data_IF_053627832992
#
_entry.id   IF_053627832992
#
_cell.length_a   1.000
_cell.length_b   1.000
_cell.length_c   1.000
_cell.angle_alpha   90.00
_cell.angle_beta   90.00
_cell.angle_gamma   90.00
#
_symmetry.space_group_name_H-M   'P 1'
#
loop_
_entity.id
_entity.type
_entity.pdbx_description
1 polymer ?
#
# COMPACT_ATOMS: atom_id res chain seq x y z
N UNK A 1 -2.60 -29.23 7.34
CA UNK A 1 -1.34 -28.34 7.36
C UNK A 1 -0.55 -28.65 7.91
N UNK A 2 1.03 -28.31 8.05
CA UNK A 2 1.86 -27.79 8.72
C UNK A 2 1.36 -26.14 9.52
N UNK A 3 1.65 -25.92 10.89
CA UNK A 3 1.61 -24.39 11.44
C UNK A 3 2.95 -23.75 10.48
N UNK A 4 2.89 -22.58 10.15
CA UNK A 4 3.98 -21.86 9.82
C UNK A 4 5.06 -21.55 10.79
N UNK A 5 6.01 -21.46 10.31
CA UNK A 5 7.42 -21.51 11.45
C UNK A 5 7.45 -20.05 11.81
N UNK A 6 7.75 -19.74 13.04
CA UNK A 6 7.81 -18.72 13.85
C UNK A 6 9.16 -17.81 12.57
N UNK A 7 9.76 -18.22 12.39
CA UNK A 7 11.04 -17.70 11.61
C UNK A 7 10.12 -16.89 10.07
N UNK A 8 9.46 -17.56 9.13
CA UNK A 8 8.53 -17.17 8.12
C UNK A 8 8.28 -16.14 8.63
N UNK A 9 7.29 -15.83 9.83
CA UNK A 9 6.52 -14.52 9.81
C UNK A 9 7.69 -13.70 10.37
N UNK A 10 7.97 -13.63 10.93
CA UNK A 10 9.56 -12.38 11.68
C UNK A 10 10.45 -12.03 10.21
N UNK A 11 10.61 -12.91 9.34
CA UNK A 11 11.63 -12.54 7.80
C UNK A 11 10.45 -11.77 7.40
N UNK A 12 9.32 -11.74 7.34
CA UNK A 12 8.06 -10.97 6.05
C UNK A 12 7.96 -10.12 6.89
N UNK A 13 8.05 -9.88 8.31
CA UNK A 13 7.60 -8.47 9.08
C UNK A 13 8.97 -7.56 9.18
N UNK A 14 10.05 -8.50 8.73
CA UNK A 14 10.89 -7.48 9.08
C UNK A 14 11.45 -7.00 7.73
N UNK A 15 10.81 -7.85 6.58
CA UNK A 15 10.64 -6.95 5.58
C UNK A 15 10.03 -5.70 5.53
N UNK A 16 8.83 -6.41 5.94
CA UNK A 16 7.68 -5.01 5.92
C UNK A 16 7.95 -4.00 6.41
N UNK A 17 8.26 -4.04 7.61
CA UNK A 17 9.16 -2.67 8.52
C UNK A 17 9.90 -2.21 7.52
N UNK A 18 10.85 -2.84 7.34
CA UNK A 18 11.41 -1.29 6.27
C UNK A 18 12.67 -0.69 7.69
N UNK A 19 12.35 0.60 7.37
CA UNK A 19 13.49 1.73 8.03
C UNK A 19 13.03 1.84 9.85
N UNK A 20 12.47 1.34 10.37
CA UNK A 20 11.59 2.09 11.55
C UNK A 20 12.48 2.00 12.73
N UNK A 21 12.42 2.71 14.11
CA UNK A 21 13.56 2.80 15.07
C UNK A 21 13.75 1.58 15.57
N UNK A 22 15.00 1.00 15.87
CA UNK A 22 15.63 -0.26 16.32
C UNK A 22 14.70 -0.82 17.44
N UNK A 23 14.26 0.08 18.34
CA UNK A 23 13.57 -0.29 19.64
C UNK A 23 11.79 -0.49 19.22
N UNK A 24 11.49 -0.03 18.31
CA UNK A 24 10.04 -0.31 17.25
C UNK A 24 10.41 -2.10 16.77
N UNK A 25 10.96 -2.00 15.95
CA UNK A 25 11.52 -3.05 15.33
C UNK A 25 12.02 -4.26 16.15
N UNK A 26 12.66 -4.13 17.40
CA UNK A 26 12.68 -5.26 18.50
C UNK A 26 11.45 -5.62 19.02
N UNK A 27 10.93 -5.01 19.41
CA UNK A 27 9.50 -4.89 20.13
C UNK A 27 8.60 -5.64 19.07
N UNK A 28 8.31 -5.25 18.08
CA UNK A 28 7.50 -5.81 17.28
C UNK A 28 7.44 -7.28 16.65
N UNK A 29 8.90 -7.59 16.88
CA UNK A 29 9.58 -9.39 16.80
C UNK A 29 9.16 -9.84 18.30
N UNK A 30 9.34 -9.38 19.18
CA UNK A 30 8.57 -9.86 20.30
C UNK A 30 7.21 -10.02 20.23
N UNK A 31 6.19 -8.59 20.08
CA UNK A 31 5.23 -9.04 19.57
C UNK A 31 4.75 -10.44 19.09
N UNK A 32 5.33 -10.73 17.80
CA UNK A 32 5.55 -11.54 16.98
C UNK A 32 5.20 -12.91 17.31
N UNK A 33 6.86 -12.87 18.56
CA UNK A 33 7.24 -14.18 19.61
C UNK A 33 6.10 -14.43 20.32
N UNK A 34 5.96 -13.44 21.08
CA UNK A 34 4.89 -14.03 22.25
C UNK A 34 3.18 -14.43 21.49
N UNK A 35 3.10 -13.38 20.91
CA UNK A 35 1.75 -13.91 20.33
C UNK A 35 1.78 -15.29 19.46
N UNK A 36 3.14 -15.71 19.11
CA UNK A 36 3.32 -17.21 18.74
C UNK A 36 3.01 -18.08 19.60
N UNK A 37 3.75 -18.06 20.31
CA UNK A 37 3.75 -18.95 21.43
C UNK A 37 2.20 -19.22 21.78
N UNK A 38 1.47 -18.20 22.43
CA UNK A 38 -0.14 -18.25 22.22
C UNK A 38 -0.79 -18.96 21.18
N UNK A 39 -0.38 -19.23 20.57
CA UNK A 39 -1.21 -19.87 18.53
C UNK A 39 -1.28 -18.83 17.77
N UNK A 40 -0.96 -17.61 18.47
CA UNK A 40 -1.47 -16.26 17.30
C UNK A 40 -0.62 -16.22 16.20
N UNK A 41 -0.97 -16.42 15.23
CA UNK A 41 0.15 -15.64 13.80
C UNK A 41 -0.10 -14.83 13.28
N UNK A 42 1.08 -13.91 13.43
CA UNK A 42 1.27 -12.66 13.37
C UNK A 42 2.09 -12.16 12.45
N UNK A 43 1.55 -11.43 11.60
CA UNK A 43 2.52 -10.38 10.68
C UNK A 43 2.25 -9.37 10.54
N UNK A 44 3.06 -8.21 10.00
CA UNK A 44 3.15 -6.80 9.78
C UNK A 44 3.17 -6.25 8.17
N UNK A 45 2.18 -5.53 8.05
CA UNK A 45 1.84 -4.97 6.41
C UNK A 45 3.13 -3.95 6.27
N UNK A 46 2.73 -3.00 7.26
CA UNK A 46 3.94 -2.04 6.84
C UNK A 46 4.48 -1.67 8.55
N UNK A 47 5.49 -0.90 7.99
CA UNK A 47 6.46 -0.10 9.32
C UNK A 47 6.84 1.49 8.42
N UNK A 48 8.09 1.36 8.51
CA UNK A 48 8.94 2.83 7.96
C UNK A 48 7.98 3.03 6.63
N UNK A 49 7.60 4.46 6.14
CA UNK A 49 6.87 4.85 5.09
C UNK A 49 7.81 6.69 4.91
N UNK A 50 8.63 6.75 3.80
CA UNK A 50 9.13 7.56 3.61
C UNK A 50 8.16 8.86 3.54
N UNK A 51 8.32 10.23 3.14
CA UNK A 51 7.33 11.88 3.01
C UNK A 51 7.17 11.53 1.32
N UNK A 52 7.73 10.73 0.29
CA UNK A 52 7.30 10.39 -0.66
C UNK A 52 6.70 9.40 -0.99
N UNK A 53 6.55 8.56 0.04
CA UNK A 53 5.51 7.53 -0.59
C UNK A 53 4.02 7.76 0.30
N UNK A 54 4.39 8.31 1.41
CA UNK A 54 3.22 9.01 2.64
C UNK A 54 2.32 10.08 1.29
N UNK A 55 2.90 10.79 0.59
CA UNK A 55 2.95 11.79 -0.30
C UNK A 55 1.71 11.36 -1.38
N UNK A 56 1.95 9.91 -1.94
CA UNK A 56 1.71 9.08 -2.89
C UNK A 56 0.36 8.47 -2.32
N UNK A 57 0.31 7.80 -1.07
CA UNK A 57 -1.01 7.54 -0.17
C UNK A 57 -1.73 8.64 0.27
N UNK A 58 -1.28 10.12 0.69
CA UNK A 58 -2.38 10.79 0.95
C UNK A 58 -3.01 11.23 -0.49
N UNK A 59 -2.04 11.23 -1.11
CA UNK A 59 -2.77 11.96 -2.71
C UNK A 59 -4.23 10.76 -3.22
N UNK A 60 -4.08 9.21 -2.59
CA UNK A 60 -5.02 8.64 -2.90
C UNK A 60 -6.60 8.74 -2.87
N UNK A 61 -7.26 8.96 -3.38
CA UNK A 61 -8.57 9.78 -3.72
C UNK A 61 -8.54 10.54 -3.18
N UNK A 62 -7.52 11.44 -3.62
CA UNK A 62 -7.82 13.13 -3.54
C UNK A 62 -7.20 13.88 -5.05
N UNK A 63 -5.72 13.31 -5.53
CA UNK A 63 -5.39 14.26 -6.74
C UNK A 63 -5.12 12.40 -8.14
N UNK A 64 -4.63 11.32 -6.67
CA UNK A 64 -4.36 10.07 -7.51
C UNK A 64 -5.81 9.32 -6.95
N UNK A 65 -6.51 9.13 -8.31
CA UNK A 65 -7.07 7.98 -8.33
C UNK A 65 -6.63 6.39 -7.31
N UNK A 66 -7.29 5.44 -7.00
CA UNK A 66 -7.85 4.51 -5.98
C UNK A 66 -8.35 5.39 -4.63
N UNK A 67 -8.77 4.42 -3.52
CA UNK A 67 -8.89 5.10 -1.95
C UNK A 67 -8.09 6.30 -1.66
N UNK A 68 -8.81 7.26 -0.75
CA UNK A 68 -8.51 7.78 0.72
C UNK A 68 -7.85 6.81 1.54
N UNK A 69 -6.42 6.11 1.36
CA UNK A 69 -6.27 5.06 2.36
C UNK A 69 -5.35 6.04 3.39
N UNK A 70 -5.11 6.62 3.67
CA UNK A 70 -4.58 7.65 4.76
C UNK A 70 -5.21 9.21 4.74
N UNK A 71 -5.82 10.16 5.74
CA UNK A 71 -5.83 11.70 6.00
C UNK A 71 -4.41 12.20 5.93
N UNK A 72 -3.38 12.08 6.43
CA UNK A 72 -2.33 12.34 7.02
C UNK A 72 -1.42 12.48 5.15
N UNK A 73 -0.91 13.63 5.43
CA UNK A 73 -0.38 14.19 4.59
C UNK A 73 1.52 13.84 5.37
N UNK A 74 2.37 14.53 4.10
CA UNK A 74 3.98 14.00 4.88
C UNK A 74 3.95 14.46 5.90
N UNK A 75 5.21 13.75 6.80
CA UNK A 75 4.91 14.31 8.17
C UNK A 75 3.83 14.31 9.22
N UNK A 76 3.05 13.86 9.01
CA UNK A 76 1.75 13.88 9.87
C UNK A 76 1.17 12.47 10.15
N UNK A 77 1.89 11.50 9.65
CA UNK A 77 2.06 10.33 9.83
C UNK A 77 3.36 9.48 10.68
N UNK A 78 2.93 8.59 12.08
CA UNK A 78 4.25 7.92 12.36
C UNK A 78 5.43 6.98 11.80
N UNK A 79 4.59 6.45 10.97
CA UNK A 79 5.17 5.91 9.63
C UNK A 79 6.60 6.59 9.28
N UNK A 80 6.47 8.26 9.27
CA UNK A 80 7.08 8.86 8.68
C UNK A 80 8.12 8.68 9.06
N UNK A 81 8.52 8.56 10.50
CA UNK A 81 9.44 8.83 11.71
C UNK A 81 9.72 7.34 12.12
N UNK A 82 9.38 6.46 11.32
CA UNK A 82 9.63 4.96 11.76
C UNK A 82 9.06 4.24 13.01
N UNK A 83 8.46 5.09 13.68
CA UNK A 83 7.21 5.03 15.03
C UNK A 83 6.18 4.45 15.14
N UNK A 84 6.12 3.76 14.04
CA UNK A 84 4.74 2.68 13.90
C UNK A 84 5.03 1.72 13.26
N UNK A 85 4.03 0.44 12.97
CA UNK A 85 4.18 -0.52 12.78
C UNK A 85 2.23 -0.92 12.19
N UNK A 86 1.94 -1.42 11.18
CA UNK A 86 0.45 -1.63 11.08
C UNK A 86 0.92 -3.66 10.77
N UNK A 87 -0.20 -4.33 11.66
CA UNK A 87 -0.10 -5.42 11.18
C UNK A 87 -1.87 -6.43 11.25
N UNK A 88 -1.60 -7.32 11.08
CA UNK A 88 -2.59 -8.69 10.61
C UNK A 88 -2.39 -10.24 11.14
N UNK A 89 -3.12 -10.44 11.38
CA UNK A 89 -3.18 -12.28 11.77
C UNK A 89 -3.15 -12.80 10.44
N UNK A 90 -2.68 -14.33 9.99
CA UNK A 90 -2.58 -14.99 9.79
C UNK A 90 -3.51 -16.46 9.51
N UNK A 91 -3.89 -17.32 8.76
CA UNK A 91 -3.88 -18.47 8.85
C UNK A 91 -2.86 -19.16 9.33
N UNK A 92 -3.57 -20.76 9.74
CA UNK A 92 -2.39 -21.78 10.92
C UNK A 92 -1.17 -21.67 9.64
N UNK A 93 -1.17 -22.12 8.34
CA UNK A 93 -0.43 -22.38 7.34
C UNK A 93 0.80 -20.91 7.19
N UNK A 94 0.24 -19.26 7.35
CA UNK A 94 0.72 -18.71 7.11
C UNK A 94 0.76 -18.07 5.80
N UNK A 95 -0.26 -18.58 4.83
CA UNK A 95 -0.74 -18.26 3.64
C UNK A 95 -1.51 -17.14 3.17
N UNK A 96 -2.78 -17.16 4.35
CA UNK A 96 -3.81 -16.09 3.87
C UNK A 96 -3.55 -15.37 4.90
N UNK A 97 -4.08 -13.89 4.88
CA UNK A 97 -4.16 -12.76 5.72
C UNK A 97 -5.47 -13.01 6.66
N UNK A 98 -5.91 -12.66 7.40
CA UNK A 98 -6.95 -12.32 8.35
C UNK A 98 -6.90 -10.97 8.84
N UNK A 99 -7.89 -10.49 8.64
CA UNK A 99 -8.29 -8.82 9.00
C UNK A 99 -9.29 -8.58 10.08
N UNK A 100 -9.66 -10.02 10.61
CA UNK A 100 -10.93 -9.69 11.46
C UNK A 100 -10.72 -9.39 13.03
N UNK A 101 -11.09 -8.31 13.64
CA UNK A 101 -10.70 -8.27 14.80
C UNK A 101 -11.53 -8.77 15.92
N UNK A 102 -10.98 -9.89 16.03
CA UNK A 102 -11.35 -10.94 17.09
C UNK A 102 -10.71 -11.22 18.63
N UNK A 103 -10.79 -11.82 19.42
CA UNK A 103 -10.25 -12.24 20.84
C UNK A 103 -8.31 -11.79 20.27
N UNK A 104 -8.00 -12.93 19.89
CA UNK A 104 -6.61 -13.03 19.44
C UNK A 104 -6.33 -11.76 18.69
N UNK A 105 -6.50 -10.86 17.80
CA UNK A 105 -6.64 -9.51 17.48
C UNK A 105 -6.42 -8.32 18.68
N UNK A 106 -7.13 -8.56 19.85
CA UNK A 106 -7.04 -7.66 20.76
C UNK A 106 -6.00 -8.07 22.21
N UNK A 107 -5.76 -9.47 21.51
CA UNK A 107 -4.67 -9.96 22.70
C UNK A 107 -3.23 -9.38 22.26
N UNK A 108 -3.01 -9.72 21.01
CA UNK A 108 -1.99 -8.87 19.95
C UNK A 108 -2.10 -7.66 20.20
N UNK A 109 -2.77 -6.65 19.92
CA UNK A 109 -2.63 -5.17 20.92
C UNK A 109 -2.76 -5.43 22.13
N UNK A 110 -2.99 -6.02 23.16
CA UNK A 110 -2.29 -5.99 24.75
C UNK A 110 -1.04 -6.88 24.85
N UNK A 111 -0.58 -7.41 24.05
CA UNK A 111 0.92 -7.88 24.10
C UNK A 111 1.42 -6.72 23.89
N UNK A 112 1.45 -6.42 22.71
CA UNK A 112 2.11 -5.15 22.29
C UNK A 112 2.02 -3.86 23.34
N UNK A 113 1.03 -3.72 24.05
CA UNK A 113 0.89 -2.55 25.07
C UNK A 113 1.48 -3.02 26.40
N UNK A 114 1.69 -3.74 26.81
CA UNK A 114 2.56 -4.70 27.96
C UNK A 114 3.72 -3.97 27.28
N UNK A 115 4.44 -4.19 26.21
CA UNK A 115 5.56 -4.01 26.03
C UNK A 115 6.25 -2.09 25.40
N UNK A 116 5.11 -1.68 25.63
CA UNK A 116 4.85 -0.28 25.40
C UNK A 116 4.43 0.49 23.97
N UNK A 117 4.11 -0.06 23.46
CA UNK A 117 2.95 0.22 22.01
C UNK A 117 2.33 1.53 22.47
N UNK A 118 1.24 2.44 21.84
CA UNK A 118 -0.12 2.26 21.87
C UNK A 118 -0.72 2.04 20.64
N UNK A 119 -2.16 1.55 20.98
CA UNK A 119 -2.80 0.82 19.76
C UNK A 119 -3.94 1.49 19.38
N UNK A 120 -3.87 1.60 17.75
CA UNK A 120 -4.63 2.57 17.27
C UNK A 120 -6.39 2.45 17.24
N UNK A 121 -6.99 0.66 18.01
CA UNK A 121 -7.68 -0.13 18.07
C UNK A 121 -8.82 0.77 20.04
N UNK A 122 -7.55 1.40 20.59
CA UNK A 122 -8.39 2.21 21.68
C UNK A 122 -8.74 3.55 21.31
N UNK A 123 -8.90 4.46 20.04
CA UNK A 123 -8.58 5.46 19.84
C UNK A 123 -10.03 6.09 19.77
N UNK A 124 -10.74 7.06 20.85
CA UNK A 124 -11.87 7.56 20.63
C UNK A 124 -12.79 8.01 19.17
N UNK A 125 -12.07 8.16 18.19
CA UNK A 125 -12.24 8.69 16.71
C UNK A 125 -12.36 7.99 15.34
N UNK A 126 -11.56 8.00 14.82
CA UNK A 126 -10.92 7.44 13.60
C UNK A 126 -10.40 5.94 14.22
N UNK A 127 -10.72 5.12 14.56
CA UNK A 127 -10.39 3.80 15.17
C UNK A 127 -9.54 3.31 13.85
N UNK A 128 -7.86 2.88 14.18
CA UNK A 128 -7.28 2.47 13.11
C UNK A 128 -6.60 0.80 13.83
N UNK A 129 -7.68 -0.12 13.81
CA UNK A 129 -7.10 -1.78 14.29
C UNK A 129 -5.43 -2.00 14.28
N UNK A 130 -5.40 -1.97 13.12
CA UNK A 130 -3.76 -2.38 12.52
C UNK A 130 -2.40 -1.96 13.30
N UNK A 131 -3.04 -0.90 13.69
CA UNK A 131 -1.53 0.40 14.09
C UNK A 131 -0.98 -0.05 15.65
N UNK A 132 -0.42 0.18 15.28
CA UNK A 132 0.66 -0.05 17.09
C UNK A 132 2.28 1.07 16.86
N UNK A 133 2.02 2.36 18.01
CA UNK A 133 3.19 3.57 17.64
C UNK A 133 3.84 3.40 18.85
N UNK A 134 4.65 4.12 19.02
CA UNK A 134 5.80 4.34 20.61
C UNK A 134 6.56 5.67 20.15
N UNK A 135 5.77 6.56 20.25
CA UNK A 135 6.69 8.38 20.31
C UNK A 135 7.25 8.24 21.27
N UNK A 136 7.58 7.76 22.21
CA UNK A 136 8.18 7.88 23.85
C UNK A 136 7.64 9.03 24.29
N UNK A 137 6.38 9.65 24.18
CA UNK A 137 5.68 10.81 24.67
C UNK A 137 5.58 12.11 24.53
N UNK A 138 6.53 11.65 22.58
CA UNK A 138 6.61 13.02 22.06
C UNK A 138 5.29 12.98 21.03
N UNK A 139 4.97 14.53 20.89
CA UNK A 139 3.44 14.84 20.28
C UNK A 139 4.22 14.85 18.55
N UNK A 140 3.10 14.62 17.93
CA UNK A 140 3.38 14.91 16.17
C UNK A 140 3.63 16.08 16.32
N UNK A 141 3.71 17.03 16.70
CA UNK A 141 4.38 18.58 16.26
C UNK A 141 5.86 18.66 17.03
N UNK A 142 5.84 17.87 17.98
CA UNK A 142 7.13 17.73 18.26
C UNK A 142 8.36 16.89 17.31
N UNK A 143 8.17 16.18 17.03
CA UNK A 143 8.43 15.04 16.16
C UNK A 143 8.65 15.94 14.12
N UNK A 144 7.71 16.77 14.20
CA UNK A 144 7.33 17.89 12.77
C UNK A 144 8.39 18.86 13.32
N UNK A 145 8.90 19.04 14.37
CA UNK A 145 10.06 20.08 14.92
C UNK A 145 11.55 19.46 14.86
N UNK A 146 11.33 18.34 14.82
CA UNK A 146 12.78 17.50 14.19
C UNK A 146 13.32 17.05 15.93
N UNK A 147 12.43 16.88 17.00
CA UNK A 147 12.35 16.26 18.15
C UNK A 147 12.96 14.61 18.14
N UNK A 148 14.07 13.92 18.34
CA UNK A 148 13.98 13.11 18.23
C UNK A 148 13.45 11.89 19.41
N UNK A 149 12.87 10.78 19.50
CA UNK A 149 11.90 10.11 20.60
C UNK A 149 13.15 9.47 21.35
N UNK A 150 13.15 9.34 22.54
CA UNK A 150 14.06 8.67 23.85
C UNK A 150 13.41 7.18 24.03
N UNK A 151 13.06 6.30 23.09
CA UNK A 151 12.84 5.02 23.11
C UNK A 151 13.39 4.19 24.28
N UNK A 152 12.79 3.42 25.03
CA UNK A 152 13.80 2.63 26.01
C UNK A 152 13.00 0.87 25.72
N UNK A 153 13.54 0.07 25.62
CA UNK A 153 13.03 -0.90 25.33
C UNK A 153 12.95 -1.80 26.29
N UNK A 154 11.51 -2.71 26.58
CA UNK A 154 11.10 -3.30 27.46
C UNK A 154 11.02 -5.09 27.30
N UNK A 155 11.76 -5.57 26.01
CA UNK A 155 12.55 -6.45 25.86
C UNK A 155 13.25 -7.19 26.74
N UNK A 156 12.84 -8.12 27.60
CA UNK A 156 14.10 -8.89 28.73
C UNK A 156 14.26 -8.66 30.08
N UNK A 157 12.89 -7.60 29.97
CA UNK A 157 12.62 -7.12 31.81
C UNK A 157 13.85 -6.64 32.58
N UNK A 158 14.62 -6.14 31.74
CA UNK A 158 15.80 -5.49 32.11
C UNK A 158 15.89 -4.10 31.82
N UNK A 159 16.10 -2.73 31.93
CA UNK A 159 16.37 -1.50 30.79
C UNK A 159 17.83 -1.18 30.07
N UNK A 160 17.40 -1.54 29.17
CA UNK A 160 18.78 -1.55 28.48
C UNK A 160 18.65 -0.34 27.49
N UNK A 161 19.90 0.28 27.80
CA UNK A 161 19.96 1.54 27.15
C UNK A 161 20.48 1.42 25.18
N UNK A 162 19.96 2.26 24.27
CA UNK A 162 20.14 1.91 22.88
C UNK A 162 21.44 2.08 22.32
N UNK A 163 21.68 1.63 21.84
CA UNK A 163 23.16 1.63 21.10
C UNK A 163 23.20 3.42 20.56
N UNK A 164 24.20 3.94 20.06
CA UNK A 164 24.40 5.31 20.21
C UNK A 164 24.07 5.31 18.27
N UNK A 165 23.49 6.07 17.58
CA UNK A 165 23.31 6.29 16.27
C UNK A 165 24.07 7.16 15.50
N UNK A 166 24.89 6.63 14.95
CA UNK A 166 25.82 8.11 14.54
C UNK A 166 24.88 8.40 13.14
N UNK A 167 24.99 9.58 12.59
CA UNK A 167 24.13 9.88 12.04
C UNK A 167 24.09 9.60 10.21
N UNK A 168 23.68 9.81 9.57
CA UNK A 168 23.01 9.23 7.87
C UNK A 168 22.54 10.38 7.54
N UNK A 169 22.40 11.15 6.19
CA UNK A 169 22.35 12.30 5.73
C UNK A 169 20.58 12.28 5.45
N UNK A 170 19.71 13.55 4.97
CA UNK A 170 18.40 14.11 4.57
C UNK A 170 18.80 14.53 3.43
N UNK A 171 17.11 13.42 2.94
CA UNK A 171 16.53 14.33 1.89
C UNK A 171 15.36 15.35 1.92
N UNK A 172 14.72 15.55 0.85
CA UNK A 172 13.23 16.67 0.75
C UNK A 172 12.33 16.39 -0.40
N UNK A 173 10.94 16.39 -0.26
CA UNK A 173 9.70 15.41 -0.81
C UNK A 173 8.85 16.44 -2.26
N UNK A 174 8.16 15.50 -2.40
CA UNK A 174 6.82 15.93 -3.79
C UNK A 174 5.46 15.26 -3.73
N UNK A 175 4.99 15.21 -4.93
CA UNK A 175 3.44 14.73 -4.80
C UNK A 175 2.74 14.62 -6.48
N UNK A 176 2.07 13.84 -6.83
CA UNK A 176 1.01 13.30 -8.18
C UNK A 176 -0.20 13.38 -7.84
N UNK A 177 -1.08 12.62 -9.31
CA UNK A 177 -2.27 12.56 -9.65
C UNK A 177 -2.20 11.56 -10.76
N UNK A 178 -3.79 10.43 -10.89
CA UNK A 178 -3.85 9.50 -11.65
C UNK A 178 -4.93 9.80 -12.49
N UNK A 179 -5.41 8.71 -13.24
CA UNK A 179 -6.66 8.16 -14.00
C UNK A 179 -7.60 7.21 -13.92
N UNK A 180 -8.65 7.04 -14.58
CA UNK A 180 -9.75 5.51 -14.63
C UNK A 180 -10.12 4.89 -16.35
N UNK A 181 -10.36 4.05 -16.61
CA UNK A 181 -10.35 3.15 -17.86
C UNK A 181 -11.68 2.60 -17.92
N UNK A 182 -12.29 3.37 -18.94
CA UNK A 182 -14.22 2.34 -18.99
C UNK A 182 -14.09 1.29 -19.65
N UNK A 183 -14.59 0.12 -19.37
CA UNK A 183 -15.32 -0.83 -19.84
C UNK A 183 -16.36 -1.19 -20.09
N UNK A 184 -17.06 -0.98 -20.73
CA UNK A 184 -18.42 -1.21 -21.51
C UNK A 184 -18.92 -2.16 -21.99
N UNK A 185 -20.50 -2.16 -21.86
CA UNK A 185 -21.17 -3.63 -22.04
C UNK A 185 -20.91 -4.60 -20.20
N UNK A 186 -21.58 -5.31 -20.83
CA UNK A 186 -21.97 -6.17 -19.45
C UNK A 186 -20.44 -7.37 -19.06
N UNK A 187 -20.37 -7.82 -18.33
CA UNK A 187 -19.03 -9.14 -18.01
C UNK A 187 -19.10 -9.91 -19.28
N UNK A 188 -18.31 -10.16 -20.36
CA UNK A 188 -17.82 -11.23 -21.38
C UNK A 188 -16.96 -11.88 -20.78
N UNK A 189 -16.21 -11.72 -19.83
CA UNK A 189 -14.68 -12.62 -20.00
C UNK A 189 -13.67 -11.66 -19.49
N UNK A 190 -13.53 -10.03 -19.70
CA UNK A 190 -12.54 -9.42 -19.50
C UNK A 190 -12.30 -8.96 -17.76
N UNK A 191 -11.16 -8.65 -18.19
CA UNK A 191 -10.52 -8.57 -16.78
C UNK A 191 -10.84 -6.77 -16.00
N UNK A 192 -11.77 -6.59 -14.82
CA UNK A 192 -11.88 -5.64 -14.32
C UNK A 192 -10.96 -5.81 -13.23
N UNK A 193 -10.13 -4.47 -12.89
CA UNK A 193 -9.59 -4.24 -11.65
C UNK A 193 -9.26 -2.35 -11.37
N UNK A 194 -8.57 -2.51 -10.44
CA UNK A 194 -8.24 -0.94 -10.13
C UNK A 194 -7.32 0.07 -10.73
N UNK A 195 -8.13 0.73 -11.25
CA UNK A 195 -8.29 1.94 -12.43
C UNK A 195 -9.47 1.92 -13.60
N UNK A 196 -9.81 0.57 -13.67
CA UNK A 196 -11.46 0.54 -14.40
C UNK A 196 -12.66 1.52 -13.70
N UNK A 197 -13.46 1.46 -15.04
CA UNK A 197 -14.91 2.11 -14.55
C UNK A 197 -15.95 1.69 -15.60
N UNK A 198 -17.05 2.30 -15.47
CA UNK A 198 -18.31 1.62 -16.92
C UNK A 198 -19.45 0.35 -16.14
N UNK A 199 -19.65 0.60 -17.20
CA UNK A 199 -21.15 -0.46 -17.18
C UNK A 199 -20.90 -2.04 -16.14
N UNK A 200 -19.85 -2.47 -17.05
CA UNK A 200 -19.23 -3.45 -16.08
C UNK A 200 -18.28 -3.55 -15.06
N UNK A 201 -18.09 -2.62 -14.60
CA UNK A 201 -17.58 -2.50 -13.32
C UNK A 201 -18.88 -2.15 -12.25
N UNK A 202 -19.70 -1.38 -12.95
CA UNK A 202 -21.15 -1.35 -12.00
C UNK A 202 -21.89 -2.98 -11.48
N UNK A 203 -21.52 -3.49 -12.80
CA UNK A 203 -22.42 -4.92 -12.88
C UNK A 203 -21.80 -5.35 -11.52
N UNK A 204 -20.20 -5.39 -11.58
CA UNK A 204 -19.55 -5.92 -10.73
C UNK A 204 -19.55 -5.39 -8.91
N UNK A 205 -19.79 -3.85 -9.42
CA UNK A 205 -20.04 -3.39 -7.62
C UNK A 205 -21.91 -4.15 -7.07
N UNK A 206 -22.40 -4.09 -7.87
CA UNK A 206 -24.27 -4.38 -7.67
C UNK A 206 -23.67 -5.73 -7.63
N UNK A 207 -23.12 -7.08 -8.19
CA UNK A 207 -22.86 -7.91 -7.44
C UNK A 207 -21.89 -8.46 -5.92
N UNK A 208 -20.78 -7.72 -6.00
CA UNK A 208 -20.36 -7.66 -4.59
C UNK A 208 -21.31 -7.01 -3.55
N UNK A 209 -22.28 -5.92 -3.60
CA UNK A 209 -23.13 -5.56 -2.82
C UNK A 209 -24.26 -5.87 -2.13
N UNK A 210 -25.11 -6.91 -3.26
CA UNK A 210 -26.36 -8.21 -2.98
C UNK A 210 -25.52 -9.69 -3.26
N UNK A 211 -24.45 -9.83 -2.92
CA UNK A 211 -23.90 -11.04 -2.63
C UNK A 211 -24.31 -11.44 -0.61
N UNK A 212 -24.26 -12.34 -0.49
CA UNK A 212 -24.43 -13.01 0.90
C UNK A 212 -23.70 -13.97 1.35
N UNK A 213 -22.33 -13.15 2.58
CA UNK A 213 -22.61 -11.96 2.56
C UNK A 213 -21.72 -10.45 1.88
N UNK A 214 -22.24 -9.40 2.00
CA UNK A 214 -22.62 -8.81 1.26
C UNK A 214 -20.55 -8.20 1.46
N UNK A 215 -20.31 -7.67 0.33
CA UNK A 215 -18.71 -7.42 0.63
C UNK A 215 -18.34 -5.59 0.01
N UNK A 216 -19.38 -4.97 -0.24
CA UNK A 216 -19.20 -3.76 -0.86
C UNK A 216 -19.76 -2.70 1.04
N UNK A 217 -18.94 -1.87 0.96
CA UNK A 217 -18.92 -1.31 2.48
C UNK A 217 -19.91 -0.60 2.98
N UNK A 218 -20.71 0.13 1.66
CA UNK A 218 -21.43 1.63 1.95
C UNK A 218 -22.97 0.79 2.16
N UNK A 219 -23.36 -0.03 3.06
CA UNK A 219 -24.53 -0.37 2.50
C UNK A 219 -25.42 1.09 3.43
N UNK A 220 -26.71 0.83 2.47
CA UNK A 220 -27.29 2.34 3.28
C UNK A 220 -26.70 3.60 2.59
N UNK A 221 -26.09 3.42 1.98
CA UNK A 221 -25.64 4.82 0.95
C UNK A 221 -26.14 5.24 -0.20
N UNK A 222 -26.40 6.48 -1.16
CA UNK A 222 -27.02 6.22 -2.21
C UNK A 222 -26.40 5.18 -2.81
N UNK A 223 -27.76 3.92 -4.18
CA UNK A 223 -27.06 3.33 -4.63
C UNK A 223 -25.55 2.29 -4.21
N UNK A 224 -25.70 2.47 -2.33
CA UNK A 224 -24.75 1.34 -1.57
C UNK A 224 -23.31 1.64 -2.09
N UNK A 225 -23.10 2.83 -2.42
CA UNK A 225 -21.61 3.15 -3.04
C UNK A 225 -21.54 2.71 -4.30
N UNK A 226 -22.36 2.24 -4.94
CA UNK A 226 -22.34 1.39 -6.27
C UNK A 226 -22.46 2.56 -7.53
N UNK A 227 -20.70 3.31 -7.87
CA UNK A 227 -20.71 4.24 -8.69
C UNK A 227 -20.15 3.76 -9.91
N UNK A 228 -19.90 2.92 -10.27
CA UNK A 228 -19.58 2.36 -11.43
C UNK A 228 -17.62 2.89 -11.77
N UNK A 229 -16.95 2.93 -10.76
CA UNK A 229 -15.87 3.17 -10.75
C UNK A 229 -14.95 1.83 -9.83
N UNK A 230 -14.05 1.38 -10.17
CA UNK A 230 -12.93 0.03 -9.47
C UNK A 230 -12.19 0.91 -8.50
N UNK A 231 -12.73 2.13 -7.92
CA UNK A 231 -11.55 2.36 -6.46
C UNK A 231 -11.36 1.46 -5.98
N UNK A 232 -10.37 1.73 -5.22
CA UNK A 232 -9.93 1.07 -4.19
C UNK A 232 -11.16 0.23 -2.98
N UNK A 233 -12.43 0.68 -3.33
CA UNK A 233 -13.39 0.49 -2.68
C UNK A 233 -13.74 -0.41 -3.12
N UNK A 234 -13.91 -1.31 -4.42
CA UNK A 234 -14.07 -1.74 -5.40
C UNK A 234 -13.00 -3.23 -5.33
N UNK A 235 -11.90 -2.72 -5.60
CA UNK A 235 -10.31 -3.45 -4.83
C UNK A 235 -10.67 -4.27 -3.49
N UNK A 236 -10.98 -3.48 -2.68
CA UNK A 236 -11.13 -4.39 -1.23
C UNK A 236 -12.18 -5.05 -1.22
N UNK A 237 -13.36 -4.54 -1.86
CA UNK A 237 -14.43 -5.26 -1.92
C UNK A 237 -14.12 -6.79 -2.74
N UNK A 238 -13.28 -6.73 -3.35
CA UNK A 238 -12.91 -7.90 -4.37
C UNK A 238 -11.66 -8.41 -3.64
N UNK A 239 -10.76 -7.43 -2.93
CA UNK A 239 -10.16 -8.10 -2.22
C UNK A 239 -10.33 -9.15 -1.06
N UNK A 240 -11.81 -8.67 0.04
CA UNK A 240 -12.48 -9.29 0.92
C UNK A 240 -13.20 -10.62 0.18
N UNK A 241 -14.19 -10.20 -0.70
CA UNK A 241 -14.71 -11.48 -1.87
C UNK A 241 -13.43 -12.29 -1.79
N UNK A 242 -12.45 -12.08 -2.46
CA UNK A 242 -11.76 -13.25 -3.17
C UNK A 242 -10.85 -13.82 -1.67
N UNK A 243 -10.72 -13.23 -0.61
CA UNK A 243 -10.03 -13.94 0.72
C UNK A 243 -11.54 -14.74 1.03
N UNK A 244 -12.43 -14.33 1.29
CA UNK A 244 -13.81 -15.09 1.52
C UNK A 244 -13.75 -16.54 0.94
N UNK A 245 -14.11 -16.51 -0.66
CA UNK A 245 -14.00 -17.12 -1.42
C UNK A 245 -12.99 -18.26 -1.64
N UNK A 246 -11.94 -17.91 -1.09
CA UNK A 246 -10.43 -18.45 -1.16
C UNK A 246 -9.83 -18.60 -2.37
N UNK A 247 -9.65 -17.54 -3.39
CA UNK A 247 -9.48 -16.91 -4.58
C UNK A 247 -8.00 -16.40 -4.14
N UNK A 248 -6.96 -15.69 -5.04
CA UNK A 248 -6.26 -15.21 -5.12
C UNK A 248 -6.89 -13.54 -4.97
N UNK A 249 -5.58 -12.69 -3.57
CA UNK A 249 -5.84 -11.89 -3.03
C UNK A 249 -5.84 -10.42 -3.80
N UNK A 250 -5.91 -10.23 -4.84
CA UNK A 250 -5.10 -9.53 -6.08
C UNK A 250 -5.97 -8.05 -6.01
N UNK A 251 -7.35 -8.42 -6.20
CA UNK A 251 -7.99 -7.11 -6.16
C UNK A 251 -8.37 -7.03 -7.39
N UNK A 252 -8.37 -8.00 -8.52
CA UNK A 252 -8.92 -8.36 -9.67
C UNK A 252 -9.76 -8.71 -10.13
N UNK A 253 -10.67 -8.57 -10.69
CA UNK A 253 -11.96 -9.10 -11.23
C UNK A 253 -12.35 -10.19 -12.46
N UNK A 254 -10.89 -11.24 -12.82
CA UNK A 254 -11.11 -11.46 -13.87
C UNK A 254 -11.84 -12.73 -13.31
N UNK A 255 -11.66 -13.79 -14.96
CA UNK A 255 -12.97 -14.75 -14.77
C UNK A 255 -13.10 -15.99 -13.44
N UNK A 256 -12.15 -16.09 -13.29
CA UNK A 256 -12.19 -16.68 -11.37
C UNK A 256 -12.99 -16.07 -10.11
N UNK A 257 -12.78 -14.88 -9.91
CA UNK A 257 -13.34 -13.86 -9.22
C UNK A 257 -15.33 -13.96 -10.22
N UNK A 258 -15.21 -13.54 -11.40
CA UNK A 258 -16.39 -13.73 -11.51
C UNK A 258 -17.38 -14.91 -11.47
N UNK A 259 -16.86 -15.93 -11.79
CA UNK A 259 -16.88 -17.61 -11.40
C UNK A 259 -17.67 -17.61 -10.06
N UNK A 260 -17.26 -16.94 -9.21
CA UNK A 260 -17.92 -16.87 -7.79
C UNK A 260 -19.08 -15.70 -7.78
N UNK A 261 -19.10 -14.94 -8.84
CA UNK A 261 -19.80 -13.69 -8.76
C UNK A 261 -21.47 -13.89 -9.47
N UNK A 262 -21.19 -15.60 -10.28
CA UNK A 262 -22.54 -15.86 -11.03
C UNK A 262 -23.55 -16.14 -9.96
N UNK A 263 -24.74 -15.86 -9.93
CA UNK A 263 -25.84 -17.11 -9.50
C UNK A 263 -25.94 -17.94 -9.55
N UNK A 264 -26.23 -19.07 -8.62
CA UNK A 264 -25.92 -20.50 -8.84
C UNK A 264 -27.12 -20.79 -9.86
N UNK A 265 -26.64 -21.50 -11.35
CA UNK A 265 -27.08 -22.63 -11.89
C UNK A 265 -25.72 -23.68 -11.46
N UNK A 266 -26.57 -24.54 -11.50
CA UNK A 266 -26.03 -25.92 -10.55
C UNK A 266 -24.85 -26.44 -11.83
N UNK A 267 -23.98 -27.42 -11.14
CA UNK A 267 -22.69 -27.67 -11.84
C UNK A 267 -21.87 -26.94 -12.70
N UNK A 268 -20.47 -27.80 -12.70
CA UNK A 268 -19.45 -28.91 -12.54
C UNK A 268 -18.22 -28.38 -12.40
N UNK A 269 -17.29 -29.50 -12.12
CA UNK A 269 -15.64 -29.42 -11.97
C UNK A 269 -15.28 -29.39 -13.45
N UNK A 270 -13.93 -29.30 -13.57
CA UNK A 270 -12.68 -29.33 -12.94
C UNK A 270 -12.06 -27.83 -13.41
N UNK A 271 -10.91 -27.23 -13.49
CA UNK A 271 -9.52 -27.82 -13.56
C UNK A 271 -8.22 -26.22 -13.29
N UNK A 272 -7.30 -26.74 -12.75
CA UNK A 272 -6.07 -25.74 -12.97
C UNK A 272 -4.53 -26.13 -13.34
N UNK A 273 -4.02 -25.19 -13.45
CA UNK A 273 -2.38 -24.69 -13.55
C UNK A 273 -1.25 -24.65 -15.11
N UNK A 274 -0.28 -23.91 -14.80
CA UNK A 274 0.45 -23.36 -13.61
C UNK A 274 -0.02 -21.74 -13.70
N UNK A 275 2.11 -21.26 -13.66
CA UNK A 275 2.38 -20.12 -12.82
C UNK A 275 3.79 -19.91 -13.60
N UNK A 276 4.47 -18.55 -13.27
CA UNK A 276 4.80 -17.55 -12.46
C UNK A 276 5.30 -16.02 -12.96
N UNK A 277 5.52 -15.05 -13.08
CA UNK A 277 7.00 -14.86 -12.22
C UNK A 277 7.64 -13.27 -12.43
N UNK A 278 7.41 -12.44 -11.04
CA UNK A 278 8.66 -11.31 -11.19
C UNK A 278 8.29 -9.71 -11.69
N UNK A 279 8.59 -8.84 -11.16
CA UNK A 279 9.90 -8.82 -10.65
C UNK A 279 11.05 -7.63 -10.28
N UNK A 280 10.81 -6.63 -9.80
CA UNK A 280 11.45 -5.05 -10.45
C UNK A 280 12.67 -4.72 -10.39
N UNK A 281 12.52 -4.21 -12.12
CA UNK A 281 14.10 -3.22 -11.96
C UNK A 281 13.86 -2.50 -13.23
N UNK A 282 14.06 -1.34 -13.22
CA UNK A 282 13.81 0.11 -13.63
C UNK A 282 15.00 1.17 -14.70
N UNK A 283 16.45 0.92 -13.47
CA UNK A 283 17.48 1.54 -13.82
C UNK A 283 17.75 2.98 -14.36
N UNK A 284 18.48 3.49 -15.30
CA UNK A 284 18.42 4.71 -15.40
C UNK A 284 17.81 5.04 -16.65
N UNK A 285 17.43 6.37 -16.77
CA UNK A 285 16.93 7.30 -18.59
C UNK A 285 18.38 7.81 -18.88
N UNK A 286 18.62 8.35 -20.21
CA UNK A 286 19.23 8.46 -20.98
C UNK A 286 18.37 9.74 -21.73
N UNK A 287 18.55 10.84 -21.70
CA UNK A 287 18.12 11.87 -22.47
C UNK A 287 18.70 11.84 -24.23
N UNK A 288 17.67 11.71 -25.13
CA UNK A 288 18.02 11.53 -26.46
C UNK A 288 16.93 12.49 -26.96
N UNK A 289 16.92 12.08 -28.31
CA UNK A 289 15.90 12.99 -29.45
C UNK A 289 15.28 14.57 -28.99
N UNK A 290 16.16 15.11 -28.32
CA UNK A 290 16.01 16.51 -28.17
C UNK A 290 17.60 17.19 -28.66
N UNK A 291 17.79 18.86 -29.37
CA UNK A 291 18.54 19.47 -29.64
C UNK A 291 19.16 20.00 -28.50
N UNK A 292 18.83 20.83 -27.86
CA UNK A 292 19.56 20.84 -26.07
C UNK A 292 19.14 19.86 -25.23
N UNK A 293 18.33 19.93 -24.22
CA UNK A 293 17.59 19.70 -23.50
C UNK A 293 16.59 18.94 -23.55
N UNK A 294 15.78 18.29 -22.51
CA UNK A 294 14.77 17.63 -22.53
C UNK A 294 13.72 18.67 -21.23
N UNK A 295 12.23 18.92 -21.08
CA UNK A 295 11.92 19.85 -20.03
C UNK A 295 10.95 18.60 -19.29
N UNK A 296 11.61 18.54 -18.16
CA UNK A 296 11.15 17.76 -16.92
C UNK A 296 10.02 18.12 -16.57
N UNK A 297 8.74 17.70 -16.49
CA UNK A 297 7.28 17.98 -16.47
C UNK A 297 6.69 17.54 -14.79
N UNK A 298 5.94 18.19 -14.79
CA UNK A 298 5.20 18.16 -13.42
C UNK A 298 4.03 17.35 -13.21
N UNK A 299 3.54 16.53 -14.41
CA UNK A 299 3.11 15.69 -14.86
C UNK A 299 3.07 14.62 -16.22
N UNK A 300 2.53 13.74 -16.59
CA UNK A 300 2.64 13.40 -17.82
C UNK A 300 1.40 13.67 -18.89
N UNK A 301 1.40 14.91 -18.92
CA UNK A 301 0.50 16.17 -19.71
C UNK A 301 1.29 17.16 -20.21
N UNK A 302 1.63 17.14 -21.45
CA UNK A 302 3.00 18.23 -21.86
C UNK A 302 1.99 19.68 -22.46
N UNK A 303 0.51 19.57 -22.42
CA UNK A 303 -0.41 20.89 -22.39
C UNK A 303 -0.47 21.64 -21.04
N UNK A 304 -0.48 20.35 -20.35
CA UNK A 304 -1.17 21.10 -18.82
C UNK A 304 -0.19 20.98 -17.73
N UNK A 305 0.88 20.43 -17.93
CA UNK A 305 2.03 20.16 -16.50
C UNK A 305 3.18 21.85 -16.81
N UNK A 306 3.49 21.62 -15.65
CA UNK A 306 4.56 22.99 -14.96
C UNK A 306 6.07 22.01 -15.27
N UNK A 307 6.60 23.06 -15.95
CA UNK A 307 8.24 23.35 -16.22
C UNK A 307 8.91 23.19 -14.81
N UNK A 308 9.14 22.22 -14.52
CA UNK A 308 10.34 21.69 -13.08
C UNK A 308 11.48 22.06 -13.58
N UNK A 309 12.20 22.41 -14.26
CA UNK A 309 13.32 22.35 -15.08
C UNK A 309 13.86 21.89 -16.09
N UNK A 310 14.85 21.82 -16.73
CA UNK A 310 15.39 20.94 -18.22
C UNK A 310 16.59 20.12 -17.55
N UNK A 311 16.87 19.33 -18.42
CA UNK A 311 17.89 18.25 -18.76
C UNK A 311 18.67 18.22 -19.65
N UNK A 312 19.90 18.41 -19.67
CA UNK A 312 20.66 18.54 -20.87
C UNK A 312 20.77 17.02 -21.48
N UNK A 313 20.96 16.93 -23.35
CA UNK A 313 20.96 15.59 -24.16
C UNK A 313 22.16 15.47 -23.39
N UNK A 314 21.77 13.61 -23.37
CA UNK A 314 23.15 12.84 -23.30
C UNK A 314 23.02 12.58 -21.94
N UNK A 315 22.74 13.32 -20.79
CA UNK A 315 22.31 13.32 -19.56
C UNK A 315 21.66 11.75 -18.73
N UNK A 316 22.10 11.12 -17.61
CA UNK A 316 21.00 10.46 -17.49
C UNK A 316 20.35 10.53 -15.52
N UNK A 317 19.15 10.20 -15.43
CA UNK A 317 18.24 10.30 -14.59
C UNK A 317 18.13 9.07 -13.60
N UNK A 318 18.07 8.85 -13.15
CA UNK A 318 17.10 7.93 -12.21
C UNK A 318 15.88 7.13 -12.59
N UNK A 319 15.18 5.92 -12.96
CA UNK A 319 14.42 5.88 -13.55
C UNK A 319 12.98 4.84 -12.91
N UNK A 320 12.48 5.64 -12.80
CA UNK A 320 10.74 4.64 -11.53
C UNK A 320 10.25 4.09 -12.30
N UNK A 321 9.76 4.34 -13.86
CA UNK A 321 8.91 3.62 -14.70
C UNK A 321 8.53 4.45 -15.90
N UNK A 322 7.34 4.09 -16.50
CA UNK A 322 6.95 5.09 -17.59
C UNK A 322 5.49 4.81 -17.28
N UNK A 323 4.86 5.92 -18.34
CA UNK A 323 3.53 6.22 -18.13
C UNK A 323 2.86 6.70 -19.53
N UNK A 324 2.00 6.11 -19.88
CA UNK A 324 1.09 7.03 -20.79
C UNK A 324 -0.19 7.76 -20.92
N UNK A 325 0.82 8.67 -21.04
CA UNK A 325 -0.10 9.77 -20.92
C UNK A 325 -0.83 10.84 -21.41
N UNK A 326 -1.33 11.94 -21.54
CA UNK A 326 -2.64 12.58 -22.52
C UNK A 326 -2.22 12.85 -23.38
N UNK A 327 -0.95 14.03 -23.47
CA UNK A 327 -0.77 14.27 -25.15
C UNK A 327 0.60 14.08 -25.49
N UNK A 328 1.24 13.06 -25.40
CA UNK A 328 2.23 12.38 -26.07
C UNK A 328 2.05 10.50 -26.45
N UNK A 329 1.98 10.21 -27.92
CA UNK A 329 1.70 9.32 -28.43
C UNK A 329 3.22 7.86 -27.78
N UNK A 330 4.18 8.41 -27.39
CA UNK A 330 5.39 7.95 -26.97
C UNK A 330 4.95 7.80 -25.37
N UNK A 331 4.27 8.68 -24.90
CA UNK A 331 4.12 8.10 -23.90
C UNK A 331 5.08 9.43 -22.51
N UNK A 332 4.97 8.57 -21.16
CA UNK A 332 5.93 9.51 -20.95
C UNK A 332 6.96 8.80 -19.59
N UNK A 333 8.59 8.96 -19.54
CA UNK A 333 9.37 8.15 -18.64
C UNK A 333 8.79 8.94 -17.53
N UNK A 334 8.74 8.29 -16.34
CA UNK A 334 8.79 8.46 -14.90
C UNK A 334 10.19 8.61 -14.02
N UNK A 335 10.80 9.95 -13.75
CA UNK A 335 12.16 10.10 -13.28
C UNK A 335 12.13 10.42 -12.33
N UNK A 336 13.04 10.23 -11.74
CA UNK A 336 13.64 11.04 -9.97
C UNK A 336 14.04 12.08 -10.39
N UNK A 337 13.57 13.77 -10.01
CA UNK A 337 14.61 15.47 -10.28
C UNK A 337 14.67 15.83 -9.26
N UNK A 338 15.42 16.22 -8.60
CA UNK A 338 15.74 17.24 -7.55
C UNK A 338 14.94 17.00 -6.44
N UNK A 339 14.87 15.17 -6.23
CA UNK A 339 14.00 14.63 -4.90
C UNK A 339 12.50 14.75 -5.34
N UNK A 340 11.92 14.63 -6.31
CA UNK A 340 10.56 14.55 -6.51
C UNK A 340 10.39 14.04 -7.88
N UNK A 341 9.17 13.54 -8.03
CA UNK A 341 8.57 12.65 -9.58
C UNK A 341 8.96 13.52 -10.50
N UNK A 342 9.23 12.99 -11.77
CA UNK A 342 8.83 14.08 -12.76
C UNK A 342 8.66 13.52 -13.97
N UNK A 343 8.18 14.00 -15.10
CA UNK A 343 7.63 13.60 -16.43
C UNK A 343 8.65 14.03 -17.36
N UNK A 344 8.89 12.75 -18.29
CA UNK A 344 9.69 13.26 -19.07
C UNK A 344 9.11 12.50 -20.63
N UNK A 345 8.98 13.76 -21.94
CA UNK A 345 8.24 12.82 -23.01
C UNK A 345 8.99 11.59 -23.66
N UNK A 346 7.85 10.30 -23.99
CA UNK A 346 8.94 9.21 -24.36
C UNK A 346 10.17 9.24 -25.26
N UNK A 347 9.92 10.04 -26.66
CA UNK A 347 10.79 10.50 -27.58
C UNK A 347 11.94 11.09 -26.99
N UNK A 348 12.15 11.53 -26.01
CA UNK A 348 13.15 12.06 -25.31
C UNK A 348 13.86 11.34 -24.47
N UNK A 349 13.84 10.25 -24.10
CA UNK A 349 14.70 9.25 -23.16
C UNK A 349 14.75 8.08 -23.86
N UNK A 350 15.57 7.30 -23.52
CA UNK A 350 16.34 5.79 -23.79
C UNK A 350 16.59 5.21 -22.18
N UNK A 351 16.53 4.24 -21.93
CA UNK A 351 16.41 3.43 -20.78
C UNK A 351 17.94 3.02 -21.17
N UNK A 352 18.56 2.82 -19.85
CA UNK A 352 19.79 2.75 -19.92
C UNK A 352 20.40 1.81 -18.70
#
# INVERSE_FOLDING_TARGET
MARVALQTLIDRSTKNMGAVHAVVKETTLEVIKRAYKEGINVQISAGYRSNAEQQRLYNQGRTTPGNIVTNAKPGQSLHNYGLAVDYFLTNESGTKAVWTVNANWRRVAAIAKSLGFSWGGDWTGFVDYPHLEMTGGLSLSQLQAGKKPNLISKVGGTVSKPPANKPAPKPKPSKPTQKWTTKNGKWTGQVLEKGDCGPAVKDLQTKLANNNPPFYPEKGAKNNGIDGYYGAKTEDAVKRFQSYYGLVVDGVAGKKTYGKLAPKKAASKPASKPKPSGGGKHGKLKIVGVSNAAIVMDSPDRKKAKNLGTVKLGATLPLNGSVRGKNSDTGYWEVEFKGKLGYITGKFGKQV
#
